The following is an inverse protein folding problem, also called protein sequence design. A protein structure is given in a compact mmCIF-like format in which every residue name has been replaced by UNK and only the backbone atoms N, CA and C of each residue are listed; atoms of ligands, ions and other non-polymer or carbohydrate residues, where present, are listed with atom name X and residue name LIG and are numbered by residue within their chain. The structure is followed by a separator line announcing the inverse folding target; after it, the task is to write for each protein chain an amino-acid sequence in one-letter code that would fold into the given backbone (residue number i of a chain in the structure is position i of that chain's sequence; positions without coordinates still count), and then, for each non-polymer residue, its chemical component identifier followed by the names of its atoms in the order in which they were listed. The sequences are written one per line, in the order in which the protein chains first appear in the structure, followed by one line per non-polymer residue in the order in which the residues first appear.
data_IF_963910184283
#
_entry.id   IF_963910184283
#
_cell.length_a   1.000
_cell.length_b   1.000
_cell.length_c   1.000
_cell.angle_alpha   90.00
_cell.angle_beta   90.00
_cell.angle_gamma   90.00
#
_symmetry.space_group_name_H-M   'P 1'
#
loop_
_entity.id
_entity.type
_entity.pdbx_description
1 polymer ?
#
# COMPACT_ATOMS: atom_id res chain seq x y z
N UNK A 1 30.20 13.77 17.30
CA UNK A 1 30.96 13.09 17.11
C UNK A 1 29.49 12.96 15.55
N UNK A 2 29.40 12.71 14.65
CA UNK A 2 28.19 12.21 13.75
C UNK A 2 28.71 11.10 13.02
N UNK A 3 27.38 10.37 13.67
CA UNK A 3 27.29 9.01 13.43
C UNK A 3 27.50 8.72 11.47
N UNK A 4 28.00 7.44 11.31
CA UNK A 4 27.95 7.22 9.77
C UNK A 4 27.24 6.76 9.55
N UNK A 5 26.28 5.94 10.21
CA UNK A 5 25.23 4.24 9.88
C UNK A 5 24.09 5.30 10.89
N UNK A 6 22.84 4.94 10.00
CA UNK A 6 21.58 5.15 11.04
C UNK A 6 20.69 3.34 11.35
N UNK A 7 20.12 3.18 12.37
CA UNK A 7 18.94 2.18 12.61
C UNK A 7 17.85 2.52 11.96
N UNK A 8 17.30 1.62 10.72
CA UNK A 8 15.75 1.73 10.41
C UNK A 8 15.21 0.40 10.61
N UNK A 9 13.74 0.67 10.76
CA UNK A 9 12.51 -0.63 10.86
C UNK A 9 12.28 -0.88 9.42
N UNK A 10 11.80 -1.82 9.15
CA UNK A 10 10.87 -2.41 8.27
C UNK A 10 10.23 -4.07 8.53
N UNK A 11 8.87 -4.26 7.75
CA UNK A 11 8.59 -4.67 7.83
C UNK A 11 9.03 -6.33 7.86
N UNK A 12 8.69 -7.53 8.54
CA UNK A 12 9.12 -8.48 8.12
C UNK A 12 8.56 -10.13 7.11
N UNK A 13 9.49 -10.53 6.48
CA UNK A 13 8.32 -10.89 5.52
C UNK A 13 7.11 -12.32 6.32
N UNK A 14 7.65 -12.72 7.23
CA UNK A 14 6.15 -12.72 8.35
C UNK A 14 5.15 -12.56 8.29
N UNK A 15 5.10 -10.96 9.00
CA UNK A 15 4.25 -10.20 8.98
C UNK A 15 3.62 -9.67 7.68
N UNK A 16 4.31 -9.56 6.82
CA UNK A 16 3.84 -9.19 5.01
C UNK A 16 2.96 -10.03 4.66
N UNK A 17 3.44 -11.72 4.57
CA UNK A 17 2.43 -12.68 4.33
C UNK A 17 1.34 -12.92 5.19
N UNK A 18 1.63 -12.52 6.30
CA UNK A 18 0.29 -12.55 7.13
C UNK A 18 -0.99 -11.29 6.89
N UNK A 19 -0.34 -10.50 6.28
CA UNK A 19 -1.19 -9.54 6.16
C UNK A 19 -1.40 -9.03 4.42
N UNK A 20 -0.93 -9.83 3.60
CA UNK A 20 -1.37 -10.32 2.61
C UNK A 20 -2.36 -11.61 2.36
N UNK A 21 -2.91 -12.38 3.90
CA UNK A 21 -3.63 -13.37 3.18
C UNK A 21 -4.71 -12.44 4.40
N UNK A 22 -4.49 -11.41 5.15
CA UNK A 22 -5.99 -10.57 5.28
C UNK A 22 -6.59 -9.70 4.27
N UNK A 23 -5.60 -9.34 3.51
CA UNK A 23 -6.03 -8.71 2.80
C UNK A 23 -6.79 -9.57 1.46
N UNK A 24 -6.48 -10.92 1.24
CA UNK A 24 -7.39 -11.31 0.54
C UNK A 24 -9.03 -11.79 1.17
N UNK A 25 -8.54 -12.23 2.01
CA UNK A 25 -9.96 -12.30 2.80
C UNK A 25 -10.97 -10.99 2.57
N UNK A 26 -10.27 -9.84 2.67
CA UNK A 26 -11.20 -8.76 3.03
C UNK A 26 -11.55 -8.15 1.50
N UNK A 27 -10.91 -8.40 0.67
CA UNK A 27 -11.29 -8.53 -0.88
C UNK A 27 -12.50 -9.17 -1.32
N UNK A 28 -12.17 -10.18 -0.88
CA UNK A 28 -12.97 -11.56 -1.07
C UNK A 28 -14.50 -11.33 -0.49
N UNK A 29 -14.47 -11.14 0.86
CA UNK A 29 -15.50 -10.57 1.47
C UNK A 29 -16.67 -9.36 1.38
N UNK A 30 -15.77 -8.34 0.13
CA UNK A 30 -16.35 -7.80 -0.95
C UNK A 30 -16.57 -8.17 -2.28
N UNK A 31 -16.15 -8.94 -2.54
CA UNK A 31 -16.73 -9.86 -3.96
C UNK A 31 -15.96 -9.59 -4.75
N UNK A 32 -14.71 -9.07 -4.79
CA UNK A 32 -13.95 -8.49 -5.75
C UNK A 32 -12.70 -9.56 -5.87
N UNK A 33 -12.19 -9.78 -6.93
CA UNK A 33 -10.73 -10.38 -7.41
C UNK A 33 -9.46 -9.20 -7.07
N UNK A 34 -9.16 -9.89 -6.37
CA UNK A 34 -7.74 -8.47 -6.02
C UNK A 34 -6.58 -8.61 -6.38
N UNK A 35 -5.15 -8.10 -6.81
CA UNK A 35 -4.11 -7.66 -6.89
C UNK A 35 -3.49 -7.19 -5.84
N UNK A 36 -3.00 -7.78 -5.07
CA UNK A 36 -2.17 -7.35 -3.25
C UNK A 36 -0.42 -6.97 -3.37
N UNK A 37 -0.51 -6.20 -3.27
CA UNK A 37 0.93 -5.95 -2.55
C UNK A 37 1.63 -5.24 -1.66
N UNK A 38 2.71 -5.78 -1.01
CA UNK A 38 3.33 -5.68 0.08
C UNK A 38 4.28 -4.87 0.18
N UNK A 39 5.00 -3.76 0.42
CA UNK A 39 6.29 -2.98 0.12
C UNK A 39 7.03 -2.81 1.68
N UNK A 40 8.27 -2.72 1.38
CA UNK A 40 9.23 -2.59 2.91
C UNK A 40 8.59 -1.02 2.78
N UNK A 41 9.98 -0.77 4.29
CA UNK A 41 9.75 0.87 4.61
C UNK A 41 10.24 1.38 2.93
N UNK A 42 11.33 1.32 2.51
CA UNK A 42 12.46 1.33 1.43
C UNK A 42 11.79 1.80 0.21
N UNK A 43 10.32 0.98 0.27
CA UNK A 43 9.56 0.63 -1.43
C UNK A 43 10.16 -0.56 -2.30
N UNK A 44 10.63 -1.22 -1.82
CA UNK A 44 10.65 -2.66 -2.20
C UNK A 44 9.98 -3.70 -2.28
N UNK A 45 9.39 -4.17 -3.14
CA UNK A 45 8.44 -5.28 -3.19
C UNK A 45 8.73 -6.79 -2.08
N UNK A 46 8.11 -6.79 -1.19
CA UNK A 46 8.11 -8.18 -0.24
C UNK A 46 7.21 -9.00 -0.67
N UNK A 47 5.84 -9.00 -1.02
CA UNK A 47 4.99 -9.95 -1.05
C UNK A 47 4.25 -9.49 -1.38
N UNK A 48 3.63 -10.38 -2.82
CA UNK A 48 2.22 -10.15 -4.01
C UNK A 48 1.74 -11.05 -4.29
N UNK A 49 0.51 -11.04 -4.78
CA UNK A 49 -0.25 -12.09 -4.98
C UNK A 49 -1.16 -11.15 -5.91
N UNK A 50 -1.75 -12.06 -7.81
CA UNK A 50 -3.14 -11.52 -8.26
C UNK A 50 -3.99 -12.84 -8.17
N UNK A 51 -4.96 -12.58 -8.02
CA UNK A 51 -6.17 -13.51 -7.74
C UNK A 51 -6.92 -13.54 -9.32
N UNK A 52 -6.73 -14.74 -9.88
CA UNK A 52 -6.48 -15.83 -11.07
C UNK A 52 -7.51 -14.68 -11.93
N UNK A 53 -8.72 -14.39 -11.72
CA UNK A 53 -9.98 -13.07 -12.81
C UNK A 53 -9.19 -11.84 -12.53
N UNK A 54 -7.99 -11.31 -11.47
CA UNK A 54 -7.65 -9.96 -11.64
C UNK A 54 -7.21 -9.28 -12.95
N UNK A 55 -7.62 -8.32 -13.54
CA UNK A 55 -7.03 -7.96 -14.72
C UNK A 55 -5.67 -6.97 -14.61
N UNK A 56 -5.18 -7.77 -15.50
CA UNK A 56 -3.75 -7.23 -15.29
C UNK A 56 -2.54 -6.16 -14.78
N UNK A 57 -3.97 -4.99 -15.51
CA UNK A 57 -3.29 -3.33 -15.23
C UNK A 57 -3.26 -3.33 -13.91
N UNK A 58 -3.61 -4.14 -12.37
CA UNK A 58 -3.79 -4.15 -11.63
C UNK A 58 -2.94 -4.47 -10.91
N UNK A 59 -1.66 -5.21 -11.45
CA UNK A 59 -0.27 -5.55 -10.95
C UNK A 59 0.58 -4.35 -10.88
N UNK A 60 0.83 -3.88 -11.56
CA UNK A 60 2.28 -2.35 -11.73
C UNK A 60 0.34 -1.54 -10.53
N UNK A 61 -0.37 -1.63 -10.71
CA UNK A 61 -1.39 -0.68 -9.77
C UNK A 61 -1.17 -1.02 -8.41
N UNK A 62 -1.16 -2.28 -8.16
CA UNK A 62 -1.14 -2.34 -6.47
C UNK A 62 0.39 -2.09 -6.16
N UNK A 63 1.30 -2.64 -6.76
CA UNK A 63 2.72 -2.42 -6.35
C UNK A 63 2.49 -1.07 -6.44
N UNK A 64 2.47 0.07 -7.16
CA UNK A 64 2.48 1.59 -7.16
C UNK A 64 2.01 1.82 -6.08
N UNK A 65 0.55 1.91 -5.61
CA UNK A 65 0.15 2.04 -4.71
C UNK A 65 0.56 1.68 -3.64
N UNK A 66 1.31 0.81 -2.78
CA UNK A 66 2.00 0.15 -1.81
C UNK A 66 2.82 1.29 -2.00
N UNK A 67 3.89 1.56 -3.33
CA UNK A 67 5.16 2.18 -3.10
C UNK A 67 4.91 3.66 -2.95
N UNK A 68 3.70 4.25 -3.72
CA UNK A 68 2.79 5.78 -3.46
C UNK A 68 2.98 5.84 -1.62
N UNK A 69 2.08 5.11 -1.09
CA UNK A 69 1.90 4.86 0.23
C UNK A 69 3.21 4.88 0.93
N UNK A 70 4.15 4.40 1.11
CA UNK A 70 5.08 4.28 1.60
C UNK A 70 5.75 5.07 1.98
N UNK A 71 5.89 5.59 0.27
CA UNK A 71 6.81 7.30 0.42
C UNK A 71 6.92 8.38 1.04
N UNK A 72 5.62 8.86 1.94
CA UNK A 72 5.67 9.77 2.83
C UNK A 72 4.95 9.37 4.05
N UNK A 73 4.14 8.16 3.68
CA UNK A 73 3.34 7.64 4.90
C UNK A 73 2.16 8.39 4.87
N UNK A 74 1.52 8.66 4.04
CA UNK A 74 0.33 9.34 3.78
C UNK A 74 -0.39 8.01 2.30
N UNK A 75 -1.48 7.87 2.90
CA UNK A 75 -2.77 6.29 2.23
C UNK A 75 -2.73 7.34 0.58
N UNK A 76 -3.21 6.57 -0.38
CA UNK A 76 -3.08 6.99 -1.72
C UNK A 76 -4.46 7.70 -2.46
N UNK A 77 -5.75 7.52 -1.10
CA UNK A 77 -7.03 8.64 -1.56
C UNK A 77 -6.78 9.87 -0.62
N UNK A 78 -5.62 9.73 0.17
CA UNK A 78 -5.05 11.23 0.59
C UNK A 78 -4.41 12.00 -0.66
N UNK A 79 -3.39 11.29 -0.93
CA UNK A 79 -2.92 11.97 -2.46
C UNK A 79 -3.69 11.77 -3.24
N UNK A 80 -4.88 11.03 -3.67
CA UNK A 80 -5.88 12.38 -4.37
C UNK A 80 -6.43 13.37 -4.35
N UNK A 81 -6.33 13.76 -3.26
CA UNK A 81 -7.11 14.79 -2.53
C UNK A 81 -5.84 15.71 -2.55
N UNK A 82 -4.60 15.53 -2.20
CA UNK A 82 -3.46 16.42 -2.56
C UNK A 82 -3.07 16.95 -4.02
N UNK A 83 -3.49 15.87 -5.57
CA UNK A 83 -3.24 16.52 -6.35
C UNK A 83 -4.29 17.72 -6.94
N UNK A 84 -5.02 17.88 -6.03
CA UNK A 84 -5.96 19.08 -6.41
C UNK A 84 -5.19 21.01 -6.33
N UNK A 85 -4.48 20.61 -5.18
CA UNK A 85 -3.47 21.79 -5.45
C UNK A 85 -2.46 22.02 -6.40
N UNK A 86 -2.41 23.05 -7.27
CA UNK A 86 -1.77 23.07 -8.81
C UNK A 86 -0.58 23.05 -8.32
N UNK A 87 0.51 23.50 -7.19
CA UNK A 87 1.57 23.32 -6.85
C UNK A 87 2.36 21.53 -6.54
N UNK A 88 1.19 20.95 -6.28
CA UNK A 88 1.69 19.52 -6.42
C UNK A 88 1.14 18.59 -7.72
N UNK A 89 -0.02 19.00 -8.40
CA UNK A 89 -0.43 18.17 -9.38
C UNK A 89 0.58 17.72 -10.34
N UNK A 90 1.73 18.59 -10.76
CA UNK A 90 2.48 17.92 -11.38
C UNK A 90 3.51 16.63 -11.26
N UNK A 91 3.32 16.58 -9.78
CA UNK A 91 4.20 15.14 -9.73
C UNK A 91 3.49 13.95 -9.66
N UNK A 92 1.84 13.89 -10.86
CA UNK A 92 0.98 12.83 -11.84
C UNK A 92 1.78 12.67 -12.58
N UNK A 93 2.97 13.39 -13.19
CA UNK A 93 3.99 12.69 -14.08
C UNK A 93 5.17 11.70 -13.68
N UNK A 94 5.13 11.58 -12.17
CA UNK A 94 5.81 10.78 -11.82
C UNK A 94 5.16 9.25 -12.36
N UNK A 95 6.50 8.11 -13.11
CA UNK A 95 6.10 7.45 -13.35
C UNK A 95 5.14 6.29 -12.24
N UNK A 96 5.23 6.26 -10.84
CA UNK A 96 5.08 5.50 -9.85
C UNK A 96 4.06 5.86 -9.04
N UNK A 97 4.17 7.23 -9.39
CA UNK A 97 3.12 7.81 -8.30
C UNK A 97 1.35 7.55 -8.72
N UNK A 98 1.38 7.39 -7.75
CA UNK A 98 -0.23 6.48 -8.05
C UNK A 98 -1.38 7.14 -7.10
N UNK A 99 -1.89 8.17 -7.25
CA UNK A 99 -3.09 8.92 -6.11
C UNK A 99 -4.42 8.47 -6.46
N UNK A 100 -4.40 7.07 -6.16
CA UNK A 100 -5.84 6.59 -6.32
C UNK A 100 -5.93 5.65 -5.06
N UNK A 101 -7.26 5.67 -4.22
CA UNK A 101 -7.27 4.81 -3.15
C UNK A 101 -6.90 3.19 -3.29
N UNK A 102 -6.78 2.65 -2.20
CA UNK A 102 -6.39 1.52 -2.16
C UNK A 102 -4.82 0.67 -1.74
N UNK A 103 -3.97 2.29 -1.91
CA UNK A 103 -3.01 2.10 -1.05
C UNK A 103 -2.29 2.59 0.34
N UNK A 104 -2.25 1.76 1.58
CA UNK A 104 -1.94 2.70 2.75
C UNK A 104 -0.58 2.39 3.64
N UNK A 105 -0.37 3.35 4.08
CA UNK A 105 1.05 2.68 4.50
C UNK A 105 0.61 2.22 5.84
N UNK A 106 1.88 1.47 5.98
CA UNK A 106 2.10 0.73 7.29
C UNK A 106 3.15 0.74 8.69
N UNK A 107 2.40 1.28 9.50
CA UNK A 107 2.96 1.85 10.93
C UNK A 107 2.75 0.49 11.74
N UNK A 108 4.16 0.49 12.24
CA UNK A 108 4.18 -0.38 13.63
C UNK A 108 4.74 0.35 15.20
N UNK A 109 4.27 0.70 15.81
CA UNK A 109 4.43 1.66 17.27
C UNK A 109 5.12 2.67 16.73
N UNK A 110 3.98 3.45 15.50
CA UNK A 110 4.52 5.15 15.06
C UNK A 110 5.49 5.21 14.28
N UNK A 111 6.33 4.02 13.74
CA UNK A 111 7.19 3.98 12.76
C UNK A 111 6.72 3.47 11.64
N UNK A 112 7.31 3.70 10.14
CA UNK A 112 6.52 3.47 8.90
C UNK A 112 7.81 2.54 8.44
N UNK A 113 6.99 0.91 8.22
CA UNK A 113 7.62 -0.35 8.42
C UNK A 113 7.06 -0.70 7.04
N UNK A 114 6.50 0.03 6.03
CA UNK A 114 5.88 -0.58 4.60
C UNK A 114 4.91 -0.01 4.23
N UNK A 115 4.31 -0.64 3.03
CA UNK A 115 3.19 -0.11 2.63
C UNK A 115 2.36 -0.96 1.93
N UNK A 116 0.89 -1.39 2.05
CA UNK A 116 0.04 -2.12 1.00
C UNK A 116 -0.67 -1.23 0.00
N UNK A 117 -1.10 -2.19 -1.15
CA UNK A 117 -1.55 -1.46 -2.08
C UNK A 117 -2.57 -2.84 -2.81
N UNK A 118 -3.85 -2.60 -2.75
CA UNK A 118 -4.91 -2.96 -3.31
C UNK A 118 -5.36 -2.37 -4.30
N UNK A 119 -5.90 -3.86 -5.28
CA UNK A 119 -5.87 -3.20 -7.08
C UNK A 119 -6.96 -4.29 -7.12
N UNK A 120 -8.04 -3.76 -8.11
CA UNK A 120 -9.38 -4.40 -8.61
C UNK A 120 -10.22 -4.48 -8.25
N UNK A 121 -10.70 -3.88 -7.36
CA UNK A 121 -12.45 -2.86 -7.06
C UNK A 121 -12.27 -1.65 -7.05
N UNK A 122 -13.29 -0.96 -7.04
CA UNK A 122 -13.55 0.60 -6.56
C UNK A 122 -12.20 0.79 -5.76
N UNK A 123 -11.91 2.63 -6.11
CA UNK A 123 -10.68 2.91 -5.21
C UNK A 123 -11.58 2.69 -3.64
N UNK A 124 -12.60 3.30 -3.12
CA UNK A 124 -12.95 3.19 -2.04
C UNK A 124 -13.10 1.40 -1.47
N UNK A 125 -13.14 0.46 -2.19
CA UNK A 125 -13.32 -0.60 -1.88
C UNK A 125 -11.92 -1.10 -1.54
N UNK A 126 -10.78 -1.05 -2.12
CA UNK A 126 -9.78 -1.12 -2.30
C UNK A 126 -8.79 -0.78 -1.17
N UNK A 127 -9.52 0.14 -0.68
CA UNK A 127 -9.10 1.25 0.26
C UNK A 127 -9.22 0.56 2.13
N UNK A 128 -11.14 0.41 2.15
CA UNK A 128 -11.39 0.01 2.74
C UNK A 128 -10.80 -1.39 3.21
N UNK A 129 -10.40 -2.12 2.35
CA UNK A 129 -9.87 -3.82 1.96
C UNK A 129 -8.44 -3.35 2.42
N UNK A 130 -7.93 -2.89 2.09
CA UNK A 130 -6.52 -2.31 2.67
C UNK A 130 -6.64 -1.79 4.25
N UNK A 131 -7.34 -1.27 4.40
CA UNK A 131 -7.44 -0.70 6.11
C UNK A 131 -7.73 -1.80 6.80
N UNK A 132 -8.73 -2.75 6.71
CA UNK A 132 -9.28 -3.52 7.64
C UNK A 132 -8.48 -5.05 7.52
N UNK A 133 -7.83 -5.27 6.41
CA UNK A 133 -6.80 -6.00 6.88
C UNK A 133 -5.39 -6.01 7.97
N UNK A 134 -5.03 -4.21 7.63
CA UNK A 134 -3.98 -4.17 8.63
C UNK A 134 -4.64 -4.26 9.97
N UNK A 135 -5.81 -4.02 10.12
CA UNK A 135 -6.58 -3.91 11.48
C UNK A 135 -6.35 -5.33 12.08
N UNK A 136 -6.58 -5.83 10.99
CA UNK A 136 -6.74 -7.94 11.72
C UNK A 136 -5.42 -8.58 11.82
N UNK A 137 -4.24 -7.53 10.71
CA UNK A 137 -3.07 -8.06 11.29
C UNK A 137 -2.38 -7.68 12.44
N UNK A 138 -3.13 -6.68 13.20
CA UNK A 138 -2.94 -6.17 14.39
C UNK A 138 -1.65 -4.75 13.88
N UNK A 139 -2.21 -3.96 12.79
CA UNK A 139 -1.27 -3.01 13.07
C UNK A 139 -2.21 -1.55 13.17
N UNK A 140 -1.76 -0.98 14.17
CA UNK A 140 -2.84 0.15 14.31
C UNK A 140 -1.86 1.12 12.79
N UNK A 141 -2.79 2.24 12.50
CA UNK A 141 -2.69 3.34 11.82
C UNK A 141 -2.74 4.62 12.08
#
# INVERSE_FOLDING_TARGET
MTSQIISTTTISLEAAQALLAEARRACAARGFAATIAITDAGGHLRTFERADTAPFLTVDVAIDKAWTAASFGMATHQWNQYMAEPTVAPLAHHPRLTPVGGGVPIFHEGRLVGGIGVSGGTSIQDHEAAEEALRHAGFKQ
#
